data_IF_019756023287
#
_entry.id   IF_019756023287
#
_cell.length_a   1.000
_cell.length_b   1.000
_cell.length_c   1.000
_cell.angle_alpha   90.00
_cell.angle_beta   90.00
_cell.angle_gamma   90.00
#
_symmetry.space_group_name_H-M   'P 1'
#
loop_
_entity.id
_entity.type
_entity.pdbx_description
1 polymer ?
#
# COMPACT_ATOMS: atom_id res chain seq x y z
N UNK A 1 26.52 -14.74 4.37
CA UNK A 1 25.51 -16.05 3.21
C UNK A 1 24.62 -14.68 2.73
N UNK A 2 23.98 -14.52 1.65
CA UNK A 2 22.64 -13.22 1.28
C UNK A 2 21.88 -14.46 1.80
N UNK A 3 20.50 -13.76 2.31
CA UNK A 3 19.37 -14.41 2.34
C UNK A 3 18.38 -13.69 1.63
N UNK A 4 17.90 -14.39 0.76
CA UNK A 4 16.77 -13.54 -0.50
C UNK A 4 15.36 -13.11 0.85
N UNK A 5 15.25 -14.21 1.23
CA UNK A 5 13.78 -13.88 2.11
C UNK A 5 13.33 -12.85 3.30
N UNK A 6 14.79 -12.34 3.29
CA UNK A 6 15.22 -11.03 4.59
C UNK A 6 14.90 -9.56 3.86
N UNK A 7 14.87 -9.54 2.52
CA UNK A 7 15.26 -8.46 2.07
C UNK A 7 14.13 -8.45 0.99
N UNK A 8 12.58 -7.37 1.27
CA UNK A 8 11.76 -6.68 0.86
C UNK A 8 11.84 -6.53 -0.75
N UNK A 9 12.93 -5.60 -1.47
CA UNK A 9 13.38 -5.52 -2.86
C UNK A 9 13.00 -6.59 -3.70
N UNK A 10 14.09 -7.95 -2.86
CA UNK A 10 14.57 -9.38 -3.58
C UNK A 10 13.50 -10.07 -3.84
N UNK A 11 12.54 -10.39 -2.65
CA UNK A 11 10.92 -10.91 -2.84
C UNK A 11 10.50 -10.29 -4.16
N UNK A 12 9.98 -9.08 -3.90
CA UNK A 12 9.17 -8.51 -4.89
C UNK A 12 9.67 -8.70 -6.36
N UNK A 13 10.93 -8.62 -6.35
CA UNK A 13 11.47 -8.39 -7.77
C UNK A 13 11.40 -9.99 -8.10
N UNK A 14 12.12 -11.00 -7.34
CA UNK A 14 11.48 -12.22 -7.71
C UNK A 14 10.17 -12.96 -8.00
N UNK A 15 9.63 -12.62 -7.21
CA UNK A 15 7.72 -12.60 -7.60
C UNK A 15 7.45 -12.16 -9.04
N UNK A 16 7.68 -10.86 -9.06
CA UNK A 16 8.00 -10.23 -10.77
C UNK A 16 8.27 -11.29 -11.28
N UNK A 17 9.73 -11.74 -11.51
CA UNK A 17 10.07 -12.44 -12.64
C UNK A 17 9.33 -13.46 -12.70
N UNK A 18 9.06 -14.48 -11.82
CA UNK A 18 8.47 -15.98 -11.78
C UNK A 18 6.93 -15.73 -12.32
N UNK A 19 6.08 -14.78 -12.16
CA UNK A 19 5.10 -14.46 -12.26
C UNK A 19 4.71 -14.26 -13.93
N UNK A 20 6.07 -13.45 -13.97
CA UNK A 20 6.52 -13.11 -16.09
C UNK A 20 6.47 -14.65 -16.64
N UNK A 21 7.79 -14.99 -16.15
CA UNK A 21 7.97 -16.34 -16.65
C UNK A 21 7.05 -17.27 -17.05
N UNK A 22 6.20 -17.54 -16.22
CA UNK A 22 5.04 -18.36 -15.92
C UNK A 22 3.57 -17.88 -16.39
N UNK A 23 3.76 -16.97 -16.57
CA UNK A 23 2.23 -16.24 -17.19
C UNK A 23 1.24 -16.05 -16.57
N UNK A 24 1.56 -16.24 -15.00
CA UNK A 24 0.69 -16.63 -13.76
C UNK A 24 -0.01 -17.87 -13.48
N UNK A 25 -1.13 -17.64 -13.11
CA UNK A 25 -1.89 -19.02 -12.80
C UNK A 25 -3.26 -19.32 -13.86
N UNK A 26 -3.33 -20.31 -14.11
CA UNK A 26 -4.06 -20.71 -14.95
C UNK A 26 -5.76 -20.11 -14.76
N UNK A 27 -6.22 -20.62 -13.38
CA UNK A 27 -7.64 -20.71 -13.00
C UNK A 27 -7.23 -19.91 -11.25
N UNK A 28 -7.97 -19.01 -10.89
CA UNK A 28 -8.56 -19.17 -9.61
C UNK A 28 -7.43 -17.79 -9.02
N UNK A 29 -6.55 -16.99 -10.47
CA UNK A 29 -5.73 -15.63 -10.11
C UNK A 29 -6.48 -15.03 -9.37
N UNK A 30 -7.86 -14.28 -9.14
CA UNK A 30 -8.38 -13.33 -8.41
C UNK A 30 -7.91 -13.91 -7.14
N UNK A 31 -9.04 -14.95 -6.91
CA UNK A 31 -9.51 -15.29 -5.44
C UNK A 31 -8.02 -15.50 -4.75
N UNK A 32 -6.85 -16.08 -5.33
CA UNK A 32 -5.75 -16.11 -4.92
C UNK A 32 -4.59 -14.73 -4.67
N UNK A 33 -4.85 -14.00 -5.44
CA UNK A 33 -4.53 -13.06 -5.26
C UNK A 33 -5.40 -11.99 -3.82
N UNK A 34 -6.80 -12.39 -4.04
CA UNK A 34 -7.92 -11.46 -2.94
C UNK A 34 -7.59 -12.17 -1.19
N UNK A 35 -7.12 -13.30 -1.32
CA UNK A 35 -6.79 -13.89 -0.28
C UNK A 35 -5.09 -13.32 0.15
N UNK A 36 -4.37 -13.53 -0.59
CA UNK A 36 -3.03 -13.29 -0.21
C UNK A 36 -3.10 -11.64 0.16
N UNK A 37 -4.47 -10.81 -0.28
CA UNK A 37 -4.05 -9.37 0.07
C UNK A 37 -4.64 -9.15 1.50
N UNK A 38 -5.64 -10.68 1.93
CA UNK A 38 -6.36 -10.30 3.17
C UNK A 38 -5.89 -11.06 4.30
N UNK A 39 -4.39 -11.72 3.87
CA UNK A 39 -3.86 -12.32 4.82
C UNK A 39 -2.59 -11.24 5.02
N UNK A 40 -1.79 -10.92 3.84
CA UNK A 40 -1.25 -9.65 4.00
C UNK A 40 -1.82 -8.44 4.82
N UNK A 41 -2.69 -8.14 4.79
CA UNK A 41 -3.50 -7.14 5.70
C UNK A 41 -3.57 -7.61 6.99
N UNK A 42 -4.26 -9.31 7.42
CA UNK A 42 -4.10 -9.82 8.89
C UNK A 42 -2.66 -9.92 9.56
N UNK A 43 -1.66 -10.09 8.90
CA UNK A 43 -0.20 -9.66 9.16
C UNK A 43 0.31 -8.61 9.66
N UNK A 44 -0.05 -7.43 8.49
CA UNK A 44 0.04 -6.11 9.06
C UNK A 44 -0.65 -5.19 10.01
N UNK A 45 -1.26 -6.05 10.09
CA UNK A 45 -2.02 -5.49 11.48
C UNK A 45 -1.76 -5.97 12.84
N UNK A 46 -1.46 -7.42 13.00
CA UNK A 46 -1.00 -7.71 14.30
C UNK A 46 0.46 -6.88 14.87
N UNK A 47 1.19 -5.97 13.65
CA UNK A 47 2.39 -5.00 13.91
C UNK A 47 1.72 -4.04 14.95
N UNK A 48 0.04 -3.67 15.16
CA UNK A 48 -0.27 -2.85 15.93
C UNK A 48 -0.59 -3.10 17.65
N UNK A 49 0.63 -2.14 17.80
CA UNK A 49 0.48 -2.17 19.80
C UNK A 49 -0.05 -0.42 19.86
N UNK A 50 -1.31 -0.73 20.17
CA UNK A 50 -2.26 0.35 20.67
C UNK A 50 -1.68 1.47 21.86
N UNK A 51 -0.63 0.84 22.72
CA UNK A 51 0.01 1.29 24.41
C UNK A 51 0.64 2.59 24.09
N UNK A 52 0.08 3.83 24.94
CA UNK A 52 0.91 4.88 25.27
C UNK A 52 0.21 5.45 23.69
N UNK A 53 -0.66 5.77 23.13
CA UNK A 53 -1.02 6.61 21.97
C UNK A 53 -1.69 7.74 22.90
N UNK A 54 -0.87 9.37 22.49
CA UNK A 54 -1.61 10.03 22.60
C UNK A 54 -2.49 11.07 21.09
N UNK A 55 -3.91 10.70 21.52
CA UNK A 55 -4.41 10.94 20.23
C UNK A 55 -4.59 12.13 19.72
N UNK A 56 -4.11 13.37 20.50
CA UNK A 56 -4.31 14.37 20.10
C UNK A 56 -3.05 14.98 19.22
N UNK A 57 -1.39 14.40 19.65
CA UNK A 57 -0.37 14.30 18.53
C UNK A 57 -0.47 13.67 17.42
N UNK A 58 -1.05 12.68 17.66
CA UNK A 58 -1.48 11.58 16.42
C UNK A 58 -1.99 11.85 15.57
N UNK A 59 -3.00 12.89 15.71
CA UNK A 59 -4.37 13.60 14.58
C UNK A 59 -3.33 14.77 14.00
N UNK A 60 -2.53 15.68 14.40
CA UNK A 60 -2.21 16.39 13.63
C UNK A 60 -1.36 15.97 12.63
N UNK A 61 -0.03 14.83 13.25
CA UNK A 61 0.50 13.84 11.90
C UNK A 61 -0.33 13.53 11.12
N UNK A 62 -1.13 12.53 11.51
CA UNK A 62 -2.30 11.72 10.70
C UNK A 62 -2.78 12.92 9.43
N UNK A 63 -3.52 13.74 10.10
CA UNK A 63 -3.95 14.72 9.01
C UNK A 63 -3.04 15.21 7.97
N UNK A 64 -1.53 15.40 8.22
CA UNK A 64 -0.68 16.07 7.52
C UNK A 64 -0.44 14.67 6.34
N UNK A 65 -0.59 13.46 6.88
CA UNK A 65 -0.57 12.01 6.06
C UNK A 65 -1.60 11.72 4.84
N UNK A 66 -2.78 12.12 5.57
CA UNK A 66 -3.72 11.88 4.80
C UNK A 66 -3.71 13.34 3.85
N UNK A 67 -3.74 14.52 4.35
CA UNK A 67 -3.68 15.58 2.86
C UNK A 67 -2.68 15.32 1.78
N UNK A 68 -0.89 14.58 2.44
CA UNK A 68 -0.33 14.27 1.55
C UNK A 68 -0.78 13.33 0.53
N UNK A 69 -1.34 12.44 1.11
CA UNK A 69 -1.46 11.07 0.13
C UNK A 69 -2.36 11.24 -0.64
N UNK A 70 -4.13 11.59 0.25
CA UNK A 70 -5.32 12.05 -0.73
C UNK A 70 -5.23 13.26 -1.17
N UNK A 71 -4.86 14.26 -0.52
CA UNK A 71 -5.01 15.30 -1.32
C UNK A 71 -3.71 15.46 -2.40
N UNK A 72 -2.68 15.72 -2.27
CA UNK A 72 -1.63 16.06 -3.15
C UNK A 72 -1.30 14.77 -3.68
N UNK A 73 -1.07 13.32 -3.37
CA UNK A 73 -0.95 12.57 -4.69
C UNK A 73 -1.89 11.64 -5.44
N UNK A 74 -2.80 11.56 -4.82
CA UNK A 74 -3.80 11.84 -5.98
C UNK A 74 -4.65 12.98 -6.51
N UNK A 75 -4.40 14.09 -6.44
CA UNK A 75 -4.46 14.98 -7.31
C UNK A 75 -3.11 15.21 -8.17
N UNK A 76 -2.08 14.92 -7.92
CA UNK A 76 -1.19 14.64 -8.86
C UNK A 76 -1.69 13.17 -9.59
N UNK A 77 -1.69 12.41 -9.30
CA UNK A 77 -2.51 11.65 -10.40
C UNK A 77 -3.46 11.41 -11.12
N UNK A 78 -4.79 12.23 -10.71
CA UNK A 78 -5.54 12.72 -11.64
C UNK A 78 -5.04 13.93 -12.46
N UNK A 79 -4.33 14.08 -12.15
CA UNK A 79 -3.78 15.55 -13.04
C UNK A 79 -3.27 14.42 -14.24
N UNK A 80 -2.54 13.46 -13.93
CA UNK A 80 -2.01 12.62 -15.10
C UNK A 80 -3.50 12.11 -15.90
N UNK A 81 -4.30 11.67 -14.80
CA UNK A 81 -5.66 10.91 -15.87
C UNK A 81 -5.98 12.25 -16.54
N UNK A 82 -6.58 13.20 -16.17
CA UNK A 82 -6.75 14.68 -16.79
C UNK A 82 -5.70 14.63 -18.35
N UNK A 83 -4.93 14.67 -18.06
CA UNK A 83 -3.91 14.60 -19.50
C UNK A 83 -4.01 13.86 -20.35
N UNK A 84 -4.16 12.57 -20.25
CA UNK A 84 -4.39 11.26 -20.98
C UNK A 84 -5.53 11.58 -21.84
N UNK A 85 -5.25 11.46 -22.91
CA UNK A 85 -6.71 11.31 -23.94
C UNK A 85 -6.95 9.81 -23.98
N UNK A 86 -6.15 9.11 -24.16
CA UNK A 86 -6.37 7.23 -23.87
C UNK A 86 -7.66 6.77 -23.10
N UNK A 87 -8.88 6.34 -23.18
CA UNK A 87 -9.55 6.89 -22.44
C UNK A 87 -9.31 5.06 -21.11
N UNK A 88 -8.77 4.00 -21.95
CA UNK A 88 -8.12 3.03 -20.79
C UNK A 88 -7.35 3.37 -20.25
N UNK A 89 -6.04 3.71 -20.48
CA UNK A 89 -5.33 4.65 -19.56
C UNK A 89 -6.09 5.63 -18.69
N UNK A 90 -6.65 6.29 -18.76
CA UNK A 90 -7.24 7.48 -17.86
C UNK A 90 -8.05 6.66 -16.78
N UNK A 91 -8.73 5.89 -17.15
CA UNK A 91 -9.34 4.87 -15.86
C UNK A 91 -8.49 4.13 -14.98
N UNK A 92 -7.28 3.87 -15.55
CA UNK A 92 -6.24 2.92 -15.30
C UNK A 92 -5.63 4.72 -13.64
N UNK A 93 -5.26 5.65 -14.13
CA UNK A 93 -4.97 6.94 -13.32
C UNK A 93 -6.07 7.23 -12.20
N UNK A 94 -7.29 7.19 -13.21
CA UNK A 94 -8.85 7.37 -11.48
C UNK A 94 -8.56 6.38 -10.55
N UNK A 95 -8.30 5.27 -11.04
CA UNK A 95 -7.78 4.03 -10.33
C UNK A 95 -7.19 4.02 -9.04
N UNK A 96 -5.56 3.91 -9.91
CA UNK A 96 -4.72 4.37 -9.21
C UNK A 96 -5.05 5.41 -7.80
N UNK A 97 -5.38 7.15 -8.48
CA UNK A 97 -6.02 7.85 -7.49
C UNK A 97 -6.60 7.52 -6.50
N UNK A 98 -7.48 6.29 -6.60
CA UNK A 98 -8.73 6.13 -5.08
C UNK A 98 -8.33 4.84 -4.74
N UNK A 99 -7.53 4.22 -4.53
CA UNK A 99 -7.21 3.14 -3.87
C UNK A 99 -6.31 4.03 -2.55
N UNK A 100 -6.57 3.08 -1.36
CA UNK A 100 -5.89 3.51 -0.14
C UNK A 100 -4.16 3.10 -0.58
N UNK A 101 -3.62 3.57 0.25
CA UNK A 101 -2.30 3.63 0.03
C UNK A 101 -1.52 1.91 0.38
N UNK A 102 -1.38 1.67 -0.82
CA UNK A 102 -0.41 0.34 -0.37
C UNK A 102 -0.07 -0.43 0.77
N UNK A 103 -0.06 -1.45 1.32
CA UNK A 103 0.14 -2.28 2.59
C UNK A 103 2.08 -2.46 2.08
N UNK A 104 2.78 -2.78 1.23
CA UNK A 104 3.91 -2.21 1.21
C UNK A 104 4.57 -1.46 1.57
N UNK A 105 4.03 -0.14 2.41
CA UNK A 105 4.28 1.11 2.90
C UNK A 105 5.21 0.37 4.12
N UNK A 106 4.52 -0.38 4.96
CA UNK A 106 4.55 -0.90 6.26
C UNK A 106 6.07 -1.55 6.38
N UNK A 107 6.82 -2.59 5.31
CA UNK A 107 7.87 -3.29 5.52
C UNK A 107 8.78 -2.36 5.15
N UNK A 108 8.66 -1.07 4.15
CA UNK A 108 9.45 -0.40 3.34
C UNK A 108 9.71 0.73 4.46
N UNK A 109 8.91 0.96 5.31
CA UNK A 109 9.00 1.96 6.50
C UNK A 109 10.25 1.10 7.26
N UNK A 110 10.01 -0.01 7.66
CA UNK A 110 10.88 -0.63 8.38
C UNK A 110 12.36 -0.81 7.59
N UNK A 111 12.55 -0.85 6.38
CA UNK A 111 13.69 -0.99 5.65
C UNK A 111 14.25 0.29 5.50
N UNK A 112 13.51 1.32 5.99
CA UNK A 112 14.32 2.68 5.79
C UNK A 112 14.36 3.00 7.48
N UNK A 113 13.90 2.15 8.20
CA UNK A 113 14.62 2.59 9.79
C UNK A 113 13.09 3.79 10.03
N UNK A 114 12.23 3.94 9.67
CA UNK A 114 11.22 4.47 10.08
C UNK A 114 10.77 4.05 10.92
N UNK A 115 9.17 4.63 11.56
CA UNK A 115 8.64 4.13 12.33
C UNK A 115 7.35 3.44 12.19
N UNK A 116 7.60 2.57 12.13
CA UNK A 116 6.61 1.19 11.52
C UNK A 116 5.32 1.34 11.73
N UNK A 117 5.17 1.67 13.36
CA UNK A 117 3.61 1.31 14.27
C UNK A 117 3.56 2.23 13.96
N UNK A 118 3.54 3.83 13.40
CA UNK A 118 2.53 4.87 13.21
C UNK A 118 2.23 4.94 11.52
N UNK A 119 3.11 3.58 10.81
CA UNK A 119 2.81 3.92 9.36
C UNK A 119 1.67 2.91 9.82
N UNK A 120 1.66 2.08 10.47
CA UNK A 120 0.32 0.92 10.24
C UNK A 120 -0.49 1.71 10.79
N UNK A 121 -0.79 2.51 12.26
CA UNK A 121 -1.36 3.14 12.67
C UNK A 121 -2.26 4.14 11.69
N UNK A 122 -1.69 5.07 10.75
CA UNK A 122 -1.73 5.53 9.92
C UNK A 122 -2.44 4.75 8.40
N UNK A 123 -2.06 3.85 8.11
CA UNK A 123 -2.69 3.07 6.97
C UNK A 123 -3.88 2.60 7.64
N UNK A 124 -3.77 2.26 8.73
CA UNK A 124 -5.36 1.59 9.32
C UNK A 124 -6.31 2.33 9.07
N UNK A 125 -6.35 3.89 9.45
CA UNK A 125 -7.53 4.92 9.44
C UNK A 125 -7.24 5.13 8.02
N UNK A 126 -6.72 5.53 7.01
CA UNK A 126 -6.70 5.38 6.08
C UNK A 126 -7.82 4.50 4.70
N UNK A 127 -7.06 3.37 5.35
CA UNK A 127 -7.99 2.37 5.06
C UNK A 127 -9.32 2.17 5.39
N UNK A 128 -9.74 2.70 6.67
CA UNK A 128 -10.99 2.85 6.94
C UNK A 128 -11.58 4.20 6.45
N UNK A 129 -10.91 5.15 6.01
CA UNK A 129 -11.64 6.09 5.35
C UNK A 129 -11.84 6.04 3.81
N UNK A 130 -10.86 5.01 3.02
CA UNK A 130 -11.37 5.00 1.75
C UNK A 130 -12.39 3.72 1.53
N UNK A 131 -12.49 3.29 2.63
CA UNK A 131 -14.05 1.92 2.44
C UNK A 131 -15.16 2.69 2.97
N UNK A 132 -15.33 3.83 3.10
CA UNK A 132 -16.59 5.11 3.52
C UNK A 132 -16.80 5.86 2.44
#
# INVERSE_FOLDING_TARGET
MFQPWRSFPTMVASGLVIGFVTGGFPAYSREISQIALGLGMTFAMTEISFSGISPRQEFRRFLASLVITYGALSGLILLFAFLTADAGIHDGWVLMASVPPAIAVVPITAYLKGDTRRTVISLAILYLIGLL
#
